data_IF_229861409013
#
_entry.id   IF_229861409013
#
_cell.length_a   1.000
_cell.length_b   1.000
_cell.length_c   1.000
_cell.angle_alpha   90.00
_cell.angle_beta   90.00
_cell.angle_gamma   90.00
#
_symmetry.space_group_name_H-M   'P 1'
#
loop_
_entity.id
_entity.type
_entity.pdbx_description
1 polymer ?
#
# COMPACT_ATOMS: atom_id res chain seq x y z
N UNK A 1 6.31 19.17 1.15
CA UNK A 1 5.66 17.50 0.94
C UNK A 1 4.55 17.82 -0.05
N UNK A 2 4.90 16.23 -0.74
CA UNK A 2 3.44 16.51 -1.61
C UNK A 2 2.23 16.10 -0.64
N UNK A 3 1.17 16.48 -0.94
CA UNK A 3 -0.46 16.47 -0.19
C UNK A 3 -0.96 15.15 0.01
N UNK A 4 -0.56 14.18 -0.34
CA UNK A 4 -0.51 12.64 -0.21
C UNK A 4 0.37 12.12 1.35
N UNK A 5 0.98 12.79 1.38
CA UNK A 5 1.56 12.03 2.56
C UNK A 5 1.49 12.72 4.08
N UNK A 6 -0.15 12.63 4.63
CA UNK A 6 -0.32 12.79 5.51
C UNK A 6 0.00 11.98 7.29
N UNK A 7 0.41 10.82 7.07
CA UNK A 7 0.53 10.06 7.64
C UNK A 7 2.28 9.39 7.61
N UNK A 8 3.49 10.71 6.97
CA UNK A 8 4.55 10.04 6.97
C UNK A 8 5.11 10.39 8.59
N UNK A 9 5.90 9.89 8.95
CA UNK A 9 6.73 9.87 10.40
C UNK A 9 5.79 9.24 11.50
N UNK A 10 4.73 9.38 11.39
CA UNK A 10 3.50 8.94 12.20
C UNK A 10 3.59 7.45 12.31
N UNK A 11 3.70 7.03 13.42
CA UNK A 11 3.39 5.41 14.10
C UNK A 11 2.57 4.68 13.01
N UNK A 12 2.35 3.49 12.98
CA UNK A 12 1.68 2.45 12.42
C UNK A 12 0.35 2.15 13.99
N UNK A 13 -1.01 2.09 13.11
CA UNK A 13 -1.60 1.70 13.94
C UNK A 13 -2.10 0.33 13.55
N UNK A 14 -2.77 -0.52 14.77
CA UNK A 14 -3.61 -2.19 14.61
C UNK A 14 -3.92 -1.90 12.65
N UNK A 15 -4.90 -0.60 12.91
CA UNK A 15 -5.65 -0.49 12.05
C UNK A 15 -5.19 -0.10 10.74
N UNK A 16 -4.43 0.44 10.59
CA UNK A 16 -3.51 0.71 9.42
C UNK A 16 -2.97 -0.39 8.78
N UNK A 17 -2.10 -1.51 9.82
CA UNK A 17 -2.10 -2.79 9.37
C UNK A 17 -2.41 -3.56 8.49
N UNK A 18 -3.74 -3.65 9.47
CA UNK A 18 -4.93 -4.60 9.06
C UNK A 18 -5.29 -4.28 7.43
N UNK A 19 -5.74 -2.65 7.16
CA UNK A 19 -5.98 -1.99 6.27
C UNK A 19 -4.75 -2.47 4.89
N UNK A 20 -3.58 -2.28 5.17
CA UNK A 20 -2.46 -2.53 4.57
C UNK A 20 -2.53 -4.16 3.77
N UNK A 21 -3.28 -4.70 4.73
CA UNK A 21 -2.90 -6.61 4.66
C UNK A 21 -4.08 -6.76 3.91
N UNK A 22 -5.44 -6.04 3.87
CA UNK A 22 -6.27 -6.38 2.97
C UNK A 22 -6.24 -5.66 1.89
N UNK A 23 -5.45 -4.81 1.45
CA UNK A 23 -5.43 -4.41 -0.08
C UNK A 23 -4.16 -5.23 -0.56
N UNK A 24 -3.07 -5.34 -0.23
CA UNK A 24 -2.45 -6.54 -0.53
C UNK A 24 -3.08 -7.92 -1.02
N UNK A 25 -3.69 -8.12 -0.37
CA UNK A 25 -4.49 -9.56 -1.23
C UNK A 25 -5.56 -8.96 -1.74
N UNK A 26 -6.24 -8.09 -1.90
CA UNK A 26 -6.83 -7.18 -3.29
C UNK A 26 -5.77 -7.31 -3.97
N UNK A 27 -4.60 -7.21 -4.43
CA UNK A 27 -3.47 -7.30 -5.42
C UNK A 27 -3.46 -5.24 -5.59
N UNK A 28 -3.87 -5.12 -4.47
CA UNK A 28 -3.93 -3.39 -4.65
C UNK A 28 -2.43 -3.15 -4.93
N UNK A 29 -1.67 -2.22 -6.04
CA UNK A 29 -0.71 -1.68 -6.10
C UNK A 29 -0.09 -0.59 -5.09
N UNK A 30 1.26 -0.99 -4.74
CA UNK A 30 1.85 -0.40 -3.46
C UNK A 30 1.47 1.01 -3.47
N UNK A 31 1.90 1.61 -4.55
CA UNK A 31 1.29 3.24 -4.70
C UNK A 31 0.34 3.34 -4.06
N UNK A 32 -0.84 2.76 -5.04
CA UNK A 32 -2.54 3.33 -4.74
C UNK A 32 -2.48 2.72 -3.25
N UNK A 33 -2.10 1.89 -2.49
CA UNK A 33 -2.16 1.45 -0.89
C UNK A 33 -1.64 2.57 -0.08
N UNK A 34 -0.21 3.91 -0.71
CA UNK A 34 -0.13 4.13 0.18
C UNK A 34 -0.77 6.01 0.19
N UNK A 35 -1.50 6.09 -1.26
CA UNK A 35 -2.58 7.32 -1.35
C UNK A 35 -3.74 6.64 -0.51
N UNK A 36 -4.42 5.47 -0.29
CA UNK A 36 -5.53 5.22 0.64
C UNK A 36 -5.04 5.49 2.29
N UNK A 37 -3.64 5.19 2.49
CA UNK A 37 -3.22 5.34 3.76
C UNK A 37 -2.72 6.55 4.26
N UNK A 38 -2.31 7.16 2.85
CA UNK A 38 -1.64 8.68 2.91
C UNK A 38 -0.24 8.53 3.83
N UNK A 39 0.11 7.93 2.72
CA UNK A 39 2.08 7.25 3.42
C UNK A 39 2.59 7.43 2.16
N UNK A 40 3.97 7.58 2.03
CA UNK A 40 4.75 6.89 1.04
C UNK A 40 4.91 5.14 0.46
N UNK A 41 5.54 5.46 -0.72
CA UNK A 41 5.41 4.05 -1.36
C UNK A 41 6.77 3.29 0.03
N UNK A 42 7.71 3.63 -0.08
CA UNK A 42 8.38 2.94 0.38
C UNK A 42 7.90 2.71 2.17
N UNK A 43 7.46 3.87 2.64
CA UNK A 43 6.47 3.22 4.13
C UNK A 43 5.71 2.28 3.97
N UNK A 44 5.48 1.84 3.04
CA UNK A 44 4.57 0.47 2.70
C UNK A 44 5.70 -0.38 2.34
N UNK A 45 6.42 -0.34 1.60
CA UNK A 45 7.04 -1.34 1.67
C UNK A 45 7.86 -2.03 2.78
N UNK A 46 8.11 -0.66 3.35
CA UNK A 46 8.81 -1.16 4.54
C UNK A 46 8.36 -1.93 5.69
N UNK A 47 6.82 -1.37 5.85
CA UNK A 47 6.28 -1.82 6.74
C UNK A 47 5.66 -3.46 6.55
N UNK A 48 5.08 -3.31 4.87
CA UNK A 48 4.95 -4.85 4.39
C UNK A 48 5.80 -5.89 5.30
N UNK A 49 7.43 -5.38 4.55
CA UNK A 49 8.00 -6.63 5.01
C UNK A 49 8.42 -6.75 6.57
N UNK A 50 8.19 -5.38 7.71
CA UNK A 50 8.33 -5.87 9.30
C UNK A 50 7.42 -6.58 9.27
N UNK A 51 6.13 -6.69 8.66
CA UNK A 51 4.69 -7.25 8.90
C UNK A 51 4.92 -8.69 8.35
N UNK A 52 5.45 -9.30 7.42
CA UNK A 52 5.50 -10.21 6.67
C UNK A 52 4.56 -10.42 5.74
N UNK A 53 4.01 -9.26 4.94
CA UNK A 53 3.04 -9.20 3.89
C UNK A 53 3.66 -8.79 2.77
N UNK A 54 2.99 -9.79 2.07
CA UNK A 54 3.29 -9.99 0.34
C UNK A 54 2.94 -8.60 -0.62
N UNK A 55 3.49 -8.04 -0.78
CA UNK A 55 3.13 -7.05 -1.99
C UNK A 55 2.71 -7.78 -3.43
N UNK A 56 3.54 -8.84 -3.26
CA UNK A 56 3.37 -9.49 -4.80
C UNK A 56 2.07 -9.90 -5.80
N UNK A 57 1.29 -10.23 -6.44
CA UNK A 57 2.09 -9.97 -7.75
C UNK A 57 2.40 -8.58 -7.95
N UNK A 58 4.34 -8.48 -8.54
CA UNK A 58 5.39 -7.32 -9.07
C UNK A 58 4.57 -6.97 -10.21
N UNK A 59 3.87 -7.76 -10.76
CA UNK A 59 3.37 -7.72 -12.49
C UNK A 59 1.81 -7.66 -13.13
N UNK A 60 0.77 -7.38 -12.08
CA UNK A 60 -0.47 -7.79 -12.71
C UNK A 60 -0.70 -6.07 -12.28
N UNK A 61 -1.63 -6.05 -13.06
CA UNK A 61 -2.58 -4.68 -13.70
C UNK A 61 -3.58 -4.61 -12.31
N UNK A 62 -3.62 -4.00 -11.44
CA UNK A 62 -4.47 -3.89 -10.76
C UNK A 62 -5.84 -3.50 -11.10
N UNK A 63 -6.02 -3.29 -12.76
CA UNK A 63 -7.09 -3.08 -13.37
C UNK A 63 -7.07 -4.08 -14.39
N UNK A 64 -8.10 -4.77 -14.64
CA UNK A 64 -8.48 -5.60 -16.06
C UNK A 64 -8.94 -4.11 -17.22
N UNK A 65 -7.80 -3.67 -17.20
CA UNK A 65 -7.91 -2.74 -18.67
C UNK A 65 -8.09 -3.43 -19.73
N UNK A 66 -9.51 -3.72 -19.78
CA UNK A 66 -9.76 -4.22 -21.13
C UNK A 66 -9.65 -3.09 -22.19
N UNK A 67 -8.84 -3.23 -22.57
CA UNK A 67 -8.72 -2.15 -24.15
C UNK A 67 -9.60 -2.94 -25.04
N UNK A 68 -10.85 -2.13 -24.66
CA UNK A 68 -12.06 -1.99 -26.26
C UNK A 68 -10.98 -1.21 -27.15
#
# INVERSE_FOLDING_TARGET
MAKYNRNSGKKWTSSEVSKLRQLAKDNTPTRVIGLKLGRTEDSIRSKASEKNISLKPTNQSPYNRKKN
#
